data_IF_870521229721
#
_entry.id   IF_870521229721
#
_cell.length_a   1.000
_cell.length_b   1.000
_cell.length_c   1.000
_cell.angle_alpha   90.00
_cell.angle_beta   90.00
_cell.angle_gamma   90.00
#
_symmetry.space_group_name_H-M   'P 1'
#
loop_
_entity.id
_entity.type
_entity.pdbx_description
1 polymer ?
#
# COMPACT_ATOMS: atom_id res chain seq x y z
N UNK A 1 22.11 -22.97 -8.61
CA UNK A 1 22.20 -21.65 -9.13
C UNK A 1 21.88 -20.48 -8.19
N UNK A 2 23.38 -20.45 -6.91
CA UNK A 2 23.20 -19.59 -5.91
C UNK A 2 22.87 -18.22 -6.02
N UNK A 3 23.96 -17.60 -7.10
CA UNK A 3 23.50 -15.93 -7.65
C UNK A 3 22.18 -15.42 -7.75
N UNK A 4 21.53 -16.89 -8.47
CA UNK A 4 20.07 -16.46 -8.76
C UNK A 4 19.14 -15.91 -7.51
N UNK A 5 19.65 -17.14 -7.06
CA UNK A 5 18.64 -17.41 -5.52
C UNK A 5 19.10 -15.78 -4.30
N UNK A 6 20.37 -15.64 -4.37
CA UNK A 6 20.97 -14.78 -3.57
C UNK A 6 20.36 -13.23 -4.32
N UNK A 7 19.85 -12.83 -5.69
CA UNK A 7 19.39 -12.06 -6.14
C UNK A 7 17.72 -12.05 -5.97
N UNK A 8 17.10 -13.37 -5.73
CA UNK A 8 15.54 -13.19 -5.31
C UNK A 8 15.13 -13.03 -4.33
N UNK A 9 16.68 -13.56 -3.06
CA UNK A 9 16.39 -12.92 -1.87
C UNK A 9 16.44 -11.87 -1.13
N UNK A 10 17.75 -10.98 -1.93
CA UNK A 10 17.73 -9.88 -2.31
C UNK A 10 16.81 -8.32 -2.62
N UNK A 11 16.19 -9.10 -3.94
CA UNK A 11 15.09 -8.47 -4.26
C UNK A 11 13.87 -8.31 -3.74
N UNK A 12 13.34 -9.76 -2.54
CA UNK A 12 12.69 -9.94 -1.53
C UNK A 12 12.46 -8.86 -0.61
N UNK A 13 13.40 -8.46 -0.25
CA UNK A 13 13.85 -7.73 0.60
C UNK A 13 13.76 -6.53 0.57
N UNK A 14 14.73 -6.00 -0.69
CA UNK A 14 14.52 -4.21 -0.96
C UNK A 14 13.28 -4.20 -2.11
N UNK A 15 12.45 -4.88 -2.27
CA UNK A 15 11.62 -4.37 -3.46
C UNK A 15 10.73 -3.62 -3.01
N UNK A 16 9.97 -3.16 -1.89
CA UNK A 16 9.13 -2.20 -1.05
C UNK A 16 10.32 -1.07 -0.71
N UNK A 17 11.46 -1.05 -0.83
CA UNK A 17 12.41 0.19 -0.09
C UNK A 17 11.73 1.80 -1.58
N UNK A 18 11.60 1.12 -2.33
CA UNK A 18 11.67 1.88 -3.92
C UNK A 18 9.53 2.16 -3.59
N UNK A 19 9.11 2.11 -2.36
CA UNK A 19 7.21 2.20 -1.83
C UNK A 19 7.34 2.42 -0.47
N UNK A 20 7.99 3.36 -0.34
CA UNK A 20 7.91 3.84 1.60
C UNK A 20 6.74 4.03 2.24
N UNK A 21 6.00 4.30 1.25
CA UNK A 21 4.25 5.04 1.68
C UNK A 21 4.07 3.25 1.22
N UNK A 22 4.07 2.63 0.99
CA UNK A 22 2.96 1.22 0.42
C UNK A 22 3.79 0.66 1.96
N UNK A 23 5.36 0.48 2.31
CA UNK A 23 5.34 -0.04 3.48
C UNK A 23 4.84 0.49 4.74
N UNK A 24 4.86 1.59 4.91
CA UNK A 24 3.73 2.57 6.08
C UNK A 24 2.37 2.08 5.81
N UNK A 25 1.53 2.08 4.93
CA UNK A 25 0.65 1.19 5.23
C UNK A 25 0.32 -0.09 5.53
N UNK A 26 1.13 -1.06 4.89
CA UNK A 26 1.04 -2.17 5.23
C UNK A 26 1.72 -2.27 6.45
N UNK A 27 2.45 -1.30 7.42
CA UNK A 27 3.19 -1.94 8.83
C UNK A 27 1.74 -2.23 10.17
N UNK A 28 1.86 -2.74 11.01
CA UNK A 28 1.07 -3.30 11.94
C UNK A 28 0.90 -2.14 12.66
N UNK A 29 1.78 -0.94 13.01
CA UNK A 29 1.51 -0.01 13.92
C UNK A 29 0.90 1.00 12.98
N UNK A 30 0.33 1.11 11.83
CA UNK A 30 -0.19 2.39 11.12
C UNK A 30 -0.75 2.92 11.98
N UNK A 31 -0.64 4.66 12.03
CA UNK A 31 -2.07 4.91 12.34
C UNK A 31 -2.58 6.20 11.21
N UNK A 32 -3.34 6.77 11.50
CA UNK A 32 -4.13 8.00 10.81
C UNK A 32 -2.57 9.07 10.95
N UNK A 33 -2.67 9.74 11.88
CA UNK A 33 -1.25 10.30 11.84
C UNK A 33 0.20 10.05 11.56
N UNK A 34 0.55 8.97 11.05
CA UNK A 34 1.64 8.64 10.16
C UNK A 34 0.95 8.52 8.79
N UNK A 35 -0.01 8.45 8.51
CA UNK A 35 -0.32 8.79 6.75
C UNK A 35 -0.80 10.22 7.03
N UNK A 36 -1.02 10.68 7.54
CA UNK A 36 -1.36 12.49 7.32
C UNK A 36 0.17 12.85 7.34
N UNK A 37 1.00 12.72 8.28
CA UNK A 37 2.13 13.20 7.97
C UNK A 37 3.06 12.71 7.10
N UNK A 38 3.19 11.49 6.44
CA UNK A 38 3.77 11.30 5.34
C UNK A 38 2.94 12.04 3.60
N UNK A 39 1.84 12.28 3.83
CA UNK A 39 0.66 12.51 2.73
C UNK A 39 1.34 14.22 2.88
N UNK A 40 1.23 15.01 3.87
CA UNK A 40 1.82 16.36 4.50
C UNK A 40 3.54 16.92 3.83
N UNK A 41 4.10 15.78 4.32
CA UNK A 41 5.27 15.81 3.44
C UNK A 41 5.92 15.48 2.10
N UNK A 42 5.34 14.87 1.59
CA UNK A 42 4.90 14.18 0.38
C UNK A 42 4.26 14.82 -0.89
N UNK A 43 2.89 15.10 -0.50
CA UNK A 43 2.30 15.61 -1.32
C UNK A 43 1.20 14.20 -1.48
N UNK A 44 -0.21 14.71 -1.57
CA UNK A 44 -1.57 14.32 -2.03
C UNK A 44 -1.46 12.97 -3.55
N UNK A 45 -0.38 13.35 -4.23
CA UNK A 45 -0.19 12.60 -5.62
C UNK A 45 0.18 11.21 -4.69
N UNK A 46 1.33 11.34 -3.71
CA UNK A 46 1.37 9.92 -3.11
C UNK A 46 0.53 8.98 -3.11
N UNK A 47 -0.80 9.32 -2.76
CA UNK A 47 -2.20 8.23 -2.63
C UNK A 47 -2.25 7.52 -4.00
N UNK A 48 -2.19 8.18 -5.18
CA UNK A 48 -2.38 7.30 -6.44
C UNK A 48 -0.78 6.57 -6.56
N UNK A 49 0.59 6.35 -5.96
CA UNK A 49 1.59 5.67 -6.41
C UNK A 49 1.46 3.96 -6.65
N UNK A 50 1.94 3.89 -7.54
CA UNK A 50 1.51 2.05 -7.45
C UNK A 50 3.15 1.71 -7.86
N UNK A 51 2.77 0.18 -6.70
CA UNK A 51 4.22 -0.71 -6.61
C UNK A 51 4.37 -1.06 -8.04
N UNK A 52 5.71 -1.00 -8.17
CA UNK A 52 6.15 -2.13 -9.38
C UNK A 52 5.86 -3.68 -9.56
N UNK A 53 5.56 -4.24 -8.75
CA UNK A 53 5.46 -5.24 -8.85
C UNK A 53 4.29 -5.87 -8.67
N UNK A 54 3.12 -5.56 -7.54
CA UNK A 54 1.77 -5.73 -8.02
C UNK A 54 0.92 -4.81 -8.47
N UNK A 55 1.27 -3.31 -8.78
CA UNK A 55 0.40 -2.54 -9.06
C UNK A 55 -0.28 -2.16 -8.44
N UNK A 56 -0.04 -1.97 -6.57
CA UNK A 56 -1.14 -1.88 -5.93
C UNK A 56 -0.83 -0.60 -5.48
N UNK A 57 -2.06 0.32 -5.36
CA UNK A 57 -2.14 1.71 -4.56
C UNK A 57 -1.78 1.58 -3.29
N UNK A 58 -1.35 2.37 -2.27
CA UNK A 58 -1.03 2.57 -0.68
C UNK A 58 -2.72 1.92 -0.53
N UNK A 59 -3.91 2.54 -1.03
CA UNK A 59 -5.07 2.00 -0.25
C UNK A 59 -5.09 0.21 -0.42
N UNK A 60 -4.22 -0.17 -1.36
CA UNK A 60 -4.53 -1.67 -1.28
C UNK A 60 -3.92 -2.69 -0.14
N UNK A 61 -2.86 -1.95 -0.16
CA UNK A 61 -1.83 -1.95 1.35
C UNK A 61 -2.27 -2.13 2.65
N UNK A 62 -3.47 -0.98 2.68
CA UNK A 62 -4.07 -0.76 3.79
C UNK A 62 -5.51 -1.46 3.96
N UNK A 63 -5.83 -2.03 2.74
CA UNK A 63 -6.85 -2.69 2.80
C UNK A 63 -6.77 -4.15 2.81
N UNK A 64 -5.21 -4.69 2.66
CA UNK A 64 -4.70 -5.89 3.19
C UNK A 64 -4.09 -6.42 4.64
N UNK A 65 -3.91 -5.04 5.31
CA UNK A 65 -3.58 -4.82 6.64
C UNK A 65 -4.75 -5.40 7.83
N UNK A 66 -4.62 -6.24 8.25
CA UNK A 66 -5.27 -6.49 8.94
C UNK A 66 -5.48 -5.63 10.60
N UNK A 67 -4.48 -4.76 10.68
CA UNK A 67 -4.00 -3.57 11.53
C UNK A 67 -4.43 -2.51 11.12
N UNK A 68 -5.02 -1.86 10.05
CA UNK A 68 -4.97 -0.63 9.10
C UNK A 68 -6.47 -0.29 10.07
N UNK A 69 -6.44 1.10 10.76
CA UNK A 69 -7.35 1.23 11.27
C UNK A 69 -8.99 1.97 10.24
N UNK A 70 -10.36 1.87 10.39
CA UNK A 70 -11.18 1.95 9.59
C UNK A 70 -11.04 3.83 8.88
N UNK A 71 -10.38 4.57 9.87
CA UNK A 71 -9.92 5.82 10.03
C UNK A 71 -8.82 5.96 8.49
N UNK A 72 -7.73 5.54 8.79
CA UNK A 72 -6.92 5.28 7.65
C UNK A 72 -7.44 5.25 5.94
N UNK A 73 -8.44 4.20 6.15
CA UNK A 73 -8.76 3.98 4.73
C UNK A 73 -9.16 5.11 4.58
N UNK A 74 -10.19 5.76 5.29
CA UNK A 74 -11.08 7.04 4.90
C UNK A 74 -10.26 7.97 4.65
N UNK A 75 -9.42 8.38 5.45
CA UNK A 75 -7.58 9.20 5.31
C UNK A 75 -7.87 9.58 3.79
N UNK A 76 -7.10 8.36 3.31
CA UNK A 76 -6.88 7.87 1.91
C UNK A 76 -7.81 8.46 0.72
N UNK A 77 -9.17 7.72 1.23
CA UNK A 77 -10.23 8.32 -0.23
C UNK A 77 -10.58 9.42 0.11
N UNK A 78 -10.87 10.32 1.73
CA UNK A 78 -10.55 11.84 1.63
C UNK A 78 -9.62 12.75 0.35
N UNK A 79 -8.10 12.23 0.71
CA UNK A 79 -7.53 12.90 -0.32
C UNK A 79 -7.84 12.54 -1.69
N UNK A 80 -8.27 11.15 -1.93
CA UNK A 80 -8.57 11.10 -3.95
C UNK A 80 -9.55 9.97 -3.73
N UNK A 81 -10.50 9.66 -3.93
CA UNK A 81 -11.88 8.84 -3.51
C UNK A 81 -11.44 7.96 -4.87
N UNK A 82 -10.54 8.60 -6.20
CA UNK A 82 -10.58 7.89 -7.61
C UNK A 82 -9.64 6.34 -6.69
N UNK A 83 -9.08 6.49 -6.07
CA UNK A 83 -8.00 5.22 -5.32
C UNK A 83 -9.06 3.73 -5.46
N UNK A 84 -9.98 4.00 -5.10
CA UNK A 84 -10.70 3.17 -4.83
C UNK A 84 -10.81 2.43 -6.21
N UNK A 85 -10.80 2.86 -7.21
CA UNK A 85 -11.02 2.57 -8.32
C UNK A 85 -10.14 1.90 -9.31
N UNK A 86 -8.82 2.09 -8.81
CA UNK A 86 -7.65 1.83 -9.33
C UNK A 86 -7.52 0.29 -8.91
N UNK A 87 -6.82 -0.45 -10.48
CA UNK A 87 -6.83 -1.55 -10.40
C UNK A 87 -5.38 -2.15 -9.76
N UNK A 88 -5.47 -3.29 -9.83
CA UNK A 88 -4.03 -4.07 -9.43
C UNK A 88 -3.32 -4.72 -10.58
N UNK A 89 -2.27 -5.66 -10.65
CA UNK A 89 -1.84 -6.60 -11.55
C UNK A 89 -2.89 -7.69 -11.76
N UNK A 90 -3.91 -7.95 -10.89
CA UNK A 90 -4.56 -9.17 -11.11
C UNK A 90 -5.94 -8.24 -11.29
N UNK A 91 -5.80 -7.07 -11.52
CA UNK A 91 -7.43 -6.70 -11.77
C UNK A 91 -8.33 -6.71 -10.35
N UNK A 92 -7.96 -6.63 -9.02
CA UNK A 92 -8.42 -6.23 -8.19
C UNK A 92 -8.54 -5.18 -8.01
N UNK A 93 -9.97 -4.76 -6.93
CA UNK A 93 -9.66 -3.55 -5.98
C UNK A 93 -9.37 -3.46 -4.97
N UNK A 94 -8.60 -2.10 -4.25
CA UNK A 94 -8.23 -2.40 -2.74
C UNK A 94 -9.71 -2.84 -2.38
N UNK A 95 -10.45 -2.46 -2.18
CA UNK A 95 -12.02 -2.74 -1.32
C UNK A 95 -12.15 -4.63 -1.73
N UNK A 96 -11.71 -4.98 -3.06
CA UNK A 96 -11.53 -6.69 -2.77
C UNK A 96 -11.00 -7.21 -1.71
N UNK A 97 -10.08 -6.79 -1.34
CA UNK A 97 -8.91 -7.49 -0.61
C UNK A 97 -9.37 -7.37 1.04
N UNK A 98 -9.89 -5.92 1.13
CA UNK A 98 -10.62 -5.20 2.58
C UNK A 98 -11.91 -6.49 2.47
N UNK A 99 -12.73 -7.24 1.91
CA UNK A 99 -13.46 -7.61 1.81
C UNK A 99 -12.59 -9.29 2.59
N UNK A 100 -11.83 -9.71 1.58
CA UNK A 100 -11.08 -11.21 1.85
C UNK A 100 -10.10 -11.23 3.16
N UNK A 101 -9.66 -10.07 3.62
CA UNK A 101 -8.71 -9.46 4.71
C UNK A 101 -8.87 -9.22 6.12
N UNK A 102 -10.14 -8.12 6.23
CA UNK A 102 -10.84 -7.65 6.72
C UNK A 102 -12.17 -8.04 7.58
N UNK A 103 -12.47 -9.23 7.03
CA UNK A 103 -13.49 -9.84 7.87
C UNK A 103 -13.39 -11.81 8.32
#
# INVERSE_FOLDING_TARGET
>A
NDESNRRVNEWLFHHMDHAPFHKLCYNSSITTKHLNAYINEHGNDTALDIDTIHGMTPLHMLSMNPHSPVDAIAALLDINVQVAFCLDNQRKLSLDYARDYNF
#
